data_IF_450446061181
#
_entry.id   IF_450446061181
#
_cell.length_a   1.000
_cell.length_b   1.000
_cell.length_c   1.000
_cell.angle_alpha   90.00
_cell.angle_beta   90.00
_cell.angle_gamma   90.00
#
_symmetry.space_group_name_H-M   'P 1'
#
loop_
_entity.id
_entity.type
_entity.pdbx_description
1 polymer ?
#
# COMPACT_ATOMS: atom_id res chain seq x y z
N UNK A 1 -12.83 6.17 -16.79
CA UNK A 1 -13.27 5.17 -15.80
C UNK A 1 -13.66 5.54 -14.76
N UNK A 2 -14.97 5.09 -14.22
CA UNK A 2 -15.49 5.51 -12.70
C UNK A 2 -14.56 5.03 -11.83
N UNK A 3 -13.89 5.87 -11.05
CA UNK A 3 -13.00 5.69 -9.61
C UNK A 3 -13.86 4.82 -8.54
N UNK A 4 -13.20 3.25 -7.84
CA UNK A 4 -13.57 2.61 -7.24
C UNK A 4 -12.62 2.71 -6.27
N UNK A 5 -13.32 2.73 -4.89
CA UNK A 5 -12.40 2.43 -4.13
C UNK A 5 -12.21 1.08 -3.44
N UNK A 6 -13.06 0.40 -3.56
CA UNK A 6 -13.15 -0.88 -2.92
C UNK A 6 -11.82 -1.59 -4.46
N UNK A 7 -11.83 -1.58 -5.64
CA UNK A 7 -11.03 -2.10 -6.50
C UNK A 7 -9.42 -1.31 -6.19
N UNK A 8 -9.74 -0.07 -5.37
CA UNK A 8 -8.01 0.67 -5.31
C UNK A 8 -7.45 -0.58 -4.19
N UNK A 9 -8.39 -0.27 -3.03
CA UNK A 9 -7.62 -0.80 -1.63
C UNK A 9 -7.36 -2.50 -1.95
N UNK A 10 -8.41 -2.91 -2.57
CA UNK A 10 -7.96 -4.64 -2.95
C UNK A 10 -6.57 -4.42 -4.23
N UNK A 11 -6.65 -3.66 -4.90
CA UNK A 11 -5.00 -4.25 -5.72
C UNK A 11 -4.24 -3.63 -4.91
N UNK A 12 -4.61 -2.35 -4.38
CA UNK A 12 -3.16 -1.94 -3.66
C UNK A 12 -2.60 -3.07 -2.58
N UNK A 13 -4.24 -3.49 -2.26
CA UNK A 13 -3.25 -4.31 -0.39
C UNK A 13 -2.51 -5.59 -1.11
N UNK A 14 -2.90 -6.13 -2.22
CA UNK A 14 -2.18 -7.52 -2.86
C UNK A 14 -0.82 -7.27 -2.92
N UNK A 15 -0.57 -5.57 -3.65
CA UNK A 15 0.58 -5.26 -4.07
C UNK A 15 1.40 -5.32 -2.87
N UNK A 16 1.04 -4.51 -1.79
CA UNK A 16 1.58 -4.04 -0.76
C UNK A 16 2.19 -5.88 0.28
N UNK A 17 0.74 -6.28 0.27
CA UNK A 17 1.17 -8.11 0.81
C UNK A 17 2.61 -8.82 0.25
N UNK A 18 2.65 -9.18 -0.81
CA UNK A 18 3.66 -9.48 -1.91
C UNK A 18 4.57 -8.71 -1.39
N UNK A 19 4.62 -7.26 -1.48
CA UNK A 19 6.32 -6.46 -1.22
C UNK A 19 6.65 -6.76 0.32
N UNK A 20 5.60 -6.88 1.47
CA UNK A 20 5.92 -7.52 2.88
C UNK A 20 6.29 -9.04 2.63
N UNK A 21 5.56 -9.76 2.02
CA UNK A 21 6.41 -11.02 2.16
C UNK A 21 7.46 -11.31 1.27
N UNK A 22 8.29 -10.68 0.23
CA UNK A 22 9.21 -10.60 -0.18
C UNK A 22 10.26 -9.86 0.81
N UNK A 23 9.92 -9.44 1.51
CA UNK A 23 11.11 -8.28 2.39
C UNK A 23 11.25 -9.78 3.60
N UNK A 24 10.12 -10.24 3.98
CA UNK A 24 10.04 -11.54 5.16
C UNK A 24 11.34 -12.68 4.78
N UNK A 25 10.99 -12.64 3.47
CA UNK A 25 11.83 -13.68 2.86
C UNK A 25 13.47 -13.35 1.91
N UNK A 26 13.67 -11.98 2.69
CA UNK A 26 15.05 -11.72 2.32
C UNK A 26 16.09 -12.13 3.32
N UNK A 27 17.53 -12.46 2.66
CA UNK A 27 19.04 -13.05 3.25
C UNK A 27 19.23 -11.35 3.90
N UNK A 28 18.26 -10.63 4.98
CA UNK A 28 18.60 -9.90 6.02
C UNK A 28 18.36 -9.90 7.12
N UNK A 29 19.06 -9.60 8.44
CA UNK A 29 18.57 -9.48 9.98
C UNK A 29 17.39 -9.63 10.53
N UNK A 30 17.04 -10.20 11.19
CA UNK A 30 15.40 -10.11 11.32
C UNK A 30 15.06 -8.68 12.69
N UNK A 31 15.92 -8.36 12.57
CA UNK A 31 15.90 -6.69 13.24
C UNK A 31 15.18 -5.56 12.42
N UNK A 32 15.79 -5.77 11.40
CA UNK A 32 16.17 -5.13 10.22
C UNK A 32 14.51 -5.40 9.07
N UNK A 33 14.47 -6.70 9.03
CA UNK A 33 13.07 -7.18 8.11
C UNK A 33 12.19 -6.33 9.15
N UNK A 34 11.88 -7.17 10.73
CA UNK A 34 10.76 -6.56 11.51
C UNK A 34 10.37 -4.82 11.01
N UNK A 35 11.73 -4.01 11.18
CA UNK A 35 11.63 -2.24 11.23
C UNK A 35 11.17 -2.07 9.99
N UNK A 36 11.73 -2.51 8.74
CA UNK A 36 10.98 -2.08 7.44
C UNK A 36 9.73 -2.97 7.23
N UNK A 37 9.18 -4.18 7.32
CA UNK A 37 8.06 -4.17 7.19
C UNK A 37 6.72 -3.64 8.14
N UNK A 38 7.20 -3.21 9.41
CA UNK A 38 6.49 -2.69 10.09
C UNK A 38 6.21 -1.38 9.37
N UNK A 39 7.11 -0.13 8.71
CA UNK A 39 7.47 0.95 8.30
C UNK A 39 6.78 0.72 6.40
N UNK A 40 6.92 -0.46 5.54
CA UNK A 40 6.16 -0.86 4.71
C UNK A 40 4.55 -0.36 5.27
N UNK A 41 3.66 -1.49 6.15
CA UNK A 41 2.34 -1.09 6.79
C UNK A 41 2.30 0.34 6.98
N UNK A 42 2.97 1.18 7.54
CA UNK A 42 2.63 2.12 8.62
C UNK A 42 2.30 3.03 6.84
N UNK A 43 3.49 3.25 5.87
CA UNK A 43 3.58 4.07 4.62
C UNK A 43 2.71 3.70 4.09
N UNK A 44 2.75 2.48 3.61
CA UNK A 44 1.78 2.00 2.34
C UNK A 44 0.19 2.36 2.86
N UNK A 45 -0.50 1.63 4.13
CA UNK A 45 -1.87 2.38 4.71
C UNK A 45 -2.06 3.62 4.64
N UNK A 46 -1.01 4.67 4.80
CA UNK A 46 -1.02 5.99 5.04
C UNK A 46 -0.75 6.79 3.02
N UNK A 47 -0.60 6.28 2.56
CA UNK A 47 -0.47 6.61 0.97
C UNK A 47 -1.58 5.85 -0.02
N UNK A 48 -2.14 5.10 0.36
CA UNK A 48 -3.59 3.96 0.17
C UNK A 48 -4.62 5.23 0.72
N UNK A 49 -3.98 5.99 1.24
CA UNK A 49 -5.50 6.93 1.82
C UNK A 49 -5.47 8.29 1.36
N UNK A 50 -4.44 8.55 1.41
CA UNK A 50 -3.76 9.81 0.24
C UNK A 50 -4.95 9.21 -0.86
N UNK A 51 -4.33 8.60 -1.65
CA UNK A 51 -4.25 8.29 -3.38
C UNK A 51 -5.93 8.02 -3.07
N UNK A 52 -6.16 7.61 -2.57
CA UNK A 52 -8.10 7.20 -2.55
C UNK A 52 -8.29 9.01 -2.77
N UNK A 53 -8.04 9.89 -1.79
CA UNK A 53 -8.88 10.89 -1.50
C UNK A 53 -8.31 11.82 -2.68
N UNK A 54 -7.08 11.54 -3.18
CA UNK A 54 -6.81 12.05 -4.83
C UNK A 54 -7.41 11.89 -5.96
N UNK A 55 -8.01 10.06 -5.78
CA UNK A 55 -8.35 9.87 -7.07
C UNK A 55 -10.16 10.20 -6.85
N UNK A 56 -10.88 10.42 -5.32
CA UNK A 56 -12.07 10.93 -5.52
C UNK A 56 -12.36 12.57 -6.03
N UNK A 57 -11.24 13.21 -5.78
CA UNK A 57 -11.08 14.57 -5.98
C UNK A 57 -10.49 14.73 -7.58
N UNK A 58 -9.66 13.96 -8.09
CA UNK A 58 -9.91 13.72 -9.49
C UNK A 58 -10.90 13.51 -10.71
N UNK A 59 -11.59 12.21 -10.03
CA UNK A 59 -13.01 11.86 -10.69
C UNK A 59 -14.45 12.94 -10.84
N UNK A 60 -13.98 13.81 -9.71
CA UNK A 60 -15.42 14.62 -9.12
C UNK A 60 -15.03 16.33 -9.69
N UNK A 61 -13.55 16.57 -10.21
CA UNK A 61 -13.21 17.93 -10.47
C UNK A 61 -12.81 17.64 -12.35
N UNK A 62 -13.47 17.11 -12.95
CA UNK A 62 -13.05 16.93 -14.26
C UNK A 62 -14.45 16.92 -15.48
#
# INVERSE_FOLDING_TARGET
MEFDNTKTVIAFGVLLTLIIGGTMMSPTSKSTVMMVSVGLVVFGVFTLFLEVKHGEYRANHT
#
